data_IF_898644548121
#
_entry.id   IF_898644548121
#
_cell.length_a   1.000
_cell.length_b   1.000
_cell.length_c   1.000
_cell.angle_alpha   90.00
_cell.angle_beta   90.00
_cell.angle_gamma   90.00
#
_symmetry.space_group_name_H-M   'P 1'
#
loop_
_entity.id
_entity.type
_entity.pdbx_description
1 polymer ?
#
# COMPACT_ATOMS: atom_id res chain seq x y z
N UNK A 1 -31.01 20.16 6.46
CA UNK A 1 -30.26 18.74 6.40
C UNK A 1 -30.02 18.41 5.20
N UNK A 2 -29.01 18.62 4.42
CA UNK A 2 -28.71 18.32 3.38
C UNK A 2 -28.30 17.46 3.14
N UNK A 3 -28.53 16.53 2.48
CA UNK A 3 -28.70 14.93 1.80
C UNK A 3 -27.25 14.72 1.06
N UNK A 4 -26.01 14.09 1.51
CA UNK A 4 -25.32 13.34 1.63
C UNK A 4 -25.18 12.08 0.93
N UNK A 5 -25.80 12.42 -0.26
CA UNK A 5 -25.49 10.88 -1.08
C UNK A 5 -24.28 9.99 -1.13
N UNK A 6 -24.18 9.13 -0.50
CA UNK A 6 -23.06 8.19 -0.63
C UNK A 6 -23.06 8.08 -2.41
N UNK A 7 -22.02 8.53 -2.67
CA UNK A 7 -21.36 8.70 -4.55
C UNK A 7 -20.86 6.66 -4.59
N UNK A 8 -21.58 6.23 -5.00
CA UNK A 8 -21.20 5.05 -5.40
C UNK A 8 -20.89 4.93 -6.95
N UNK A 9 -19.67 4.82 -7.05
CA UNK A 9 -19.38 4.50 -8.67
C UNK A 9 -19.48 5.96 -9.79
N UNK A 10 -18.09 6.98 -9.46
CA UNK A 10 -17.99 7.21 -10.57
C UNK A 10 -16.80 6.24 -11.72
N UNK A 11 -17.66 6.04 -12.57
CA UNK A 11 -16.35 5.48 -13.61
C UNK A 11 -15.93 7.01 -14.11
N UNK A 12 -14.08 6.49 -14.00
CA UNK A 12 -13.61 7.86 -14.04
C UNK A 12 -13.98 8.12 -15.93
N UNK A 13 -14.00 9.34 -15.83
CA UNK A 13 -14.37 10.60 -17.23
C UNK A 13 -12.81 10.49 -17.87
N UNK A 14 -13.43 9.57 -19.51
CA UNK A 14 -12.06 9.65 -19.95
C UNK A 14 -11.55 11.13 -20.22
N UNK A 15 -10.42 11.34 -20.05
CA UNK A 15 -9.34 12.41 -20.43
C UNK A 15 -9.05 12.90 -18.98
N UNK A 16 -9.01 12.76 -17.93
CA UNK A 16 -9.18 13.89 -16.74
C UNK A 16 -7.57 13.25 -16.28
N UNK A 17 -6.58 12.04 -16.39
CA UNK A 17 -5.28 11.88 -16.06
C UNK A 17 -4.71 12.45 -17.24
N UNK A 18 -3.43 12.72 -16.80
CA UNK A 18 -1.99 13.20 -18.06
C UNK A 18 -2.02 11.22 -18.32
N UNK A 19 -1.37 11.31 -19.91
CA UNK A 19 -0.49 10.16 -20.25
C UNK A 19 0.79 9.96 -18.94
N UNK A 20 1.41 10.67 -19.06
CA UNK A 20 2.52 10.61 -17.74
C UNK A 20 1.90 10.18 -16.60
N UNK A 21 1.16 10.22 -16.05
CA UNK A 21 0.64 10.23 -14.87
C UNK A 21 0.23 9.00 -14.99
N UNK A 22 -0.78 8.38 -16.34
CA UNK A 22 -0.78 6.78 -16.13
C UNK A 22 0.47 5.83 -16.40
N UNK A 23 1.58 6.62 -17.68
CA UNK A 23 2.73 5.70 -17.39
C UNK A 23 3.33 5.52 -16.23
N UNK A 24 3.51 6.65 -15.18
CA UNK A 24 4.32 6.67 -13.49
C UNK A 24 3.50 5.55 -13.00
N UNK A 25 2.52 5.55 -12.55
CA UNK A 25 1.14 4.35 -12.00
C UNK A 25 1.64 2.50 -12.61
N UNK A 26 1.47 2.74 -14.05
CA UNK A 26 2.12 1.61 -14.57
C UNK A 26 3.31 0.95 -14.17
N UNK A 27 4.37 1.88 -14.31
CA UNK A 27 5.92 1.53 -14.28
C UNK A 27 6.11 1.27 -12.48
N UNK A 28 5.64 1.88 -11.77
CA UNK A 28 5.03 1.49 -10.47
C UNK A 28 4.91 0.31 -10.09
N UNK A 29 3.59 0.25 -10.86
CA UNK A 29 2.63 -1.44 -10.73
C UNK A 29 3.50 -2.38 -11.19
N UNK A 30 4.42 -2.51 -12.13
CA UNK A 30 4.91 -3.15 -12.95
C UNK A 30 6.30 -3.90 -12.13
N UNK A 31 6.90 -2.61 -11.45
CA UNK A 31 8.17 -2.94 -10.19
C UNK A 31 7.62 -3.61 -9.10
N UNK A 32 6.39 -3.18 -8.81
CA UNK A 32 5.90 -3.82 -7.49
C UNK A 32 5.84 -5.23 -7.74
N UNK A 33 5.08 -5.95 -8.90
CA UNK A 33 5.05 -7.04 -9.34
C UNK A 33 5.72 -7.67 -9.76
N UNK A 34 7.11 -7.34 -10.69
CA UNK A 34 8.44 -8.00 -10.47
C UNK A 34 8.99 -8.05 -9.38
N UNK A 35 9.22 -7.26 -8.49
CA UNK A 35 10.00 -7.93 -6.85
C UNK A 35 9.21 -8.88 -6.11
N UNK A 36 8.02 -8.42 -6.43
CA UNK A 36 6.88 -9.76 -5.63
C UNK A 36 7.03 -11.22 -6.37
N UNK A 37 7.31 -10.90 -7.60
CA UNK A 37 7.61 -12.71 -7.97
C UNK A 37 8.69 -12.56 -8.16
N UNK A 38 10.14 -12.22 -7.62
CA UNK A 38 10.90 -12.45 -7.68
C UNK A 38 11.56 -13.21 -5.76
N UNK A 39 10.74 -12.07 -4.89
CA UNK A 39 11.24 -12.30 -3.66
C UNK A 39 9.98 -14.21 -3.02
N UNK A 40 9.35 -14.23 -3.64
CA UNK A 40 8.19 -15.85 -3.62
C UNK A 40 8.94 -16.50 -4.49
N UNK A 41 9.71 -16.55 -5.28
CA UNK A 41 10.68 -17.28 -5.70
C UNK A 41 11.89 -17.52 -4.47
N UNK A 42 12.43 -16.38 -4.31
CA UNK A 42 13.46 -16.74 -3.17
C UNK A 42 13.01 -17.73 -1.60
N UNK A 43 11.36 -17.50 -1.31
CA UNK A 43 10.70 -18.33 -0.63
C UNK A 43 10.54 -19.51 -0.80
N UNK A 44 10.10 -19.93 -2.25
CA UNK A 44 10.14 -21.30 -2.07
C UNK A 44 11.45 -22.17 -2.57
N UNK A 45 12.63 -21.70 -2.46
CA UNK A 45 13.97 -21.70 -2.56
C UNK A 45 14.41 -21.63 -1.03
N UNK A 46 13.73 -21.88 -0.20
CA UNK A 46 14.27 -21.32 1.30
C UNK A 46 14.91 -20.58 1.30
N UNK A 47 15.56 -19.67 0.91
CA UNK A 47 16.36 -18.41 0.73
C UNK A 47 15.16 -17.29 1.88
N UNK A 48 14.50 -16.85 1.67
CA UNK A 48 13.36 -15.79 2.33
C UNK A 48 12.73 -16.70 3.00
N UNK A 49 12.64 -16.77 4.41
CA UNK A 49 12.06 -17.54 5.31
C UNK A 49 10.12 -17.31 5.28
N UNK A 50 9.84 -16.14 4.90
CA UNK A 50 8.79 -15.54 4.89
C UNK A 50 8.29 -14.60 3.77
N UNK A 51 6.69 -14.33 3.49
CA UNK A 51 6.80 -13.43 2.95
C UNK A 51 5.29 -12.92 2.57
N UNK A 52 4.74 -11.85 2.85
CA UNK A 52 3.54 -11.66 2.61
C UNK A 52 3.68 -10.63 1.19
N UNK A 53 2.77 -11.34 0.45
CA UNK A 53 2.49 -10.44 -1.22
C UNK A 53 1.64 -9.35 -1.26
N UNK A 54 1.69 -8.55 -1.98
CA UNK A 54 0.99 -6.86 -2.25
C UNK A 54 0.42 -7.28 -3.54
N UNK A 55 0.67 -8.60 -4.58
CA UNK A 55 -0.23 -8.51 -5.78
C UNK A 55 -1.65 -9.03 -5.69
N UNK A 56 -2.12 -8.00 -6.87
CA UNK A 56 -3.64 -7.68 -6.86
C UNK A 56 -3.64 -6.12 -6.53
N UNK A 57 -3.07 -5.52 -5.43
CA UNK A 57 -3.22 -4.32 -4.86
C UNK A 57 -2.29 -3.29 -5.57
N UNK A 58 -1.71 -3.81 -6.57
CA UNK A 58 -0.51 -2.30 -6.84
C UNK A 58 -0.88 -1.29 -7.84
N UNK A 59 -1.66 -1.36 -8.43
CA UNK A 59 -2.69 -0.11 -9.09
C UNK A 59 -2.93 0.59 -8.08
N UNK A 60 -3.50 0.12 -6.98
CA UNK A 60 -4.23 1.37 -6.43
C UNK A 60 -3.25 1.46 -5.74
N UNK A 61 -1.85 1.04 -5.24
CA UNK A 61 -1.32 1.71 -4.50
C UNK A 61 -0.16 2.72 -5.03
N UNK A 62 0.14 2.02 -6.47
CA UNK A 62 1.06 2.94 -7.30
C UNK A 62 -0.15 4.39 -7.52
N UNK A 63 -1.49 4.56 -7.74
CA UNK A 63 -1.74 5.61 -8.14
C UNK A 63 -1.95 5.98 -6.91
N UNK A 64 -2.33 6.02 -5.43
CA UNK A 64 -2.09 7.07 -4.54
C UNK A 64 -0.78 7.53 -3.99
N UNK A 65 0.08 6.82 -4.57
CA UNK A 65 1.66 7.15 -4.45
C UNK A 65 1.80 8.24 -5.57
N UNK A 66 1.40 7.73 -6.67
CA UNK A 66 1.79 9.18 -7.78
C UNK A 66 1.06 10.36 -7.29
N UNK A 67 -0.38 10.62 -6.61
CA UNK A 67 -0.70 11.81 -6.24
C UNK A 67 -0.25 12.56 -4.94
N UNK A 68 0.47 11.68 -4.04
CA UNK A 68 1.26 12.45 -3.22
C UNK A 68 2.34 12.53 -3.52
N UNK A 69 2.91 13.96 -2.44
CA UNK A 69 4.30 14.27 -2.69
C UNK A 69 5.52 14.02 -1.99
N UNK A 70 6.12 12.73 -2.65
CA UNK A 70 6.64 11.94 -1.50
C UNK A 70 7.83 12.48 -0.64
N UNK A 71 8.22 13.81 -1.25
CA UNK A 71 9.39 14.59 -1.01
C UNK A 71 9.13 15.10 0.61
N UNK A 72 8.09 15.13 0.64
CA UNK A 72 7.55 16.23 2.31
C UNK A 72 6.13 15.61 2.96
N UNK A 73 5.62 14.72 2.27
CA UNK A 73 4.64 13.96 2.51
C UNK A 73 4.99 12.49 3.38
N UNK A 74 4.32 11.59 4.76
CA UNK A 74 4.55 10.79 5.33
C UNK A 74 3.39 9.65 5.23
N UNK A 75 4.54 8.59 4.94
CA UNK A 75 3.85 7.20 4.99
C UNK A 75 4.21 6.47 6.03
N UNK A 76 2.72 6.18 6.64
CA UNK A 76 2.86 5.21 7.51
C UNK A 76 2.00 3.63 7.32
N UNK A 77 2.81 2.95 6.69
CA UNK A 77 2.33 1.34 5.71
C UNK A 77 1.83 0.40 6.55
N UNK A 78 1.29 -0.72 5.82
CA UNK A 78 1.26 -1.47 6.30
C UNK A 78 1.95 -3.04 5.70
N UNK A 79 1.93 -4.12 6.52
CA UNK A 79 3.11 -4.79 5.65
C UNK A 79 2.71 -5.55 3.82
N UNK A 80 1.09 -4.79 3.13
CA UNK A 80 1.23 -5.62 2.02
C UNK A 80 1.53 -4.30 1.59
N UNK A 81 1.85 -3.20 1.41
CA UNK A 81 2.17 -1.50 0.86
C UNK A 81 3.73 -1.91 -0.02
N UNK A 82 3.73 -2.60 -0.96
CA UNK A 82 4.93 -2.91 -1.63
C UNK A 82 4.78 -2.11 -2.75
N UNK A 83 3.98 -1.84 -3.44
CA UNK A 83 3.89 -0.55 -4.29
C UNK A 83 3.99 1.02 -4.01
N UNK A 84 3.29 0.81 -2.69
CA UNK A 84 3.27 2.18 -1.92
C UNK A 84 4.81 2.38 -1.60
N UNK A 85 5.78 1.85 -0.79
CA UNK A 85 6.68 2.21 -0.64
C UNK A 85 7.80 2.21 -1.88
N UNK A 86 7.95 1.62 -2.61
CA UNK A 86 8.37 1.58 -3.82
C UNK A 86 8.27 2.99 -4.62
N UNK A 87 7.05 3.80 -4.35
CA UNK A 87 6.88 4.88 -4.90
C UNK A 87 6.84 5.95 -3.80
N UNK A 88 7.18 5.48 -2.36
CA UNK A 88 7.84 6.65 -1.47
C UNK A 88 9.53 6.56 -1.85
N UNK A 89 10.10 5.80 -2.49
CA UNK A 89 11.58 6.03 -2.60
C UNK A 89 12.53 4.89 -2.35
N UNK A 90 11.28 3.74 -1.76
CA UNK A 90 12.45 2.46 -1.31
C UNK A 90 12.86 1.89 -2.73
N UNK A 91 13.54 1.29 -2.60
CA UNK A 91 14.70 0.94 -3.36
C UNK A 91 14.12 -1.46 -3.56
N UNK A 92 13.84 -1.83 -4.92
CA UNK A 92 13.73 -3.26 -4.45
C UNK A 92 14.98 -3.33 -3.72
N UNK A 93 16.09 -3.48 -4.04
CA UNK A 93 17.22 -3.57 -2.90
C UNK A 93 17.08 -3.81 -1.73
N UNK A 94 16.31 -2.66 -0.88
CA UNK A 94 15.90 -2.59 0.12
C UNK A 94 14.81 -3.46 0.41
N UNK A 95 14.19 -4.09 -0.09
CA UNK A 95 13.12 -4.99 0.17
C UNK A 95 13.72 -6.28 0.00
N UNK A 96 14.86 -6.55 -0.65
CA UNK A 96 15.40 -8.02 -0.73
C UNK A 96 16.33 -8.31 0.45
N UNK A 97 17.13 -6.64 0.66
CA UNK A 97 17.50 -6.53 2.31
C UNK A 97 16.67 -7.36 3.55
N UNK A 98 16.03 -6.72 3.58
CA UNK A 98 14.55 -7.26 4.61
C UNK A 98 14.06 -8.30 4.26
N UNK A 99 13.76 -8.80 3.11
CA UNK A 99 13.25 -10.32 3.39
C UNK A 99 14.41 -11.44 3.39
N UNK A 100 15.52 -10.97 2.85
CA UNK A 100 17.03 -11.73 3.73
C UNK A 100 17.73 -11.59 4.62
N UNK A 101 16.60 -10.81 5.62
CA UNK A 101 17.21 -10.20 6.86
C UNK A 101 18.95 -10.11 6.87
N UNK A 102 19.49 -9.00 6.26
CA UNK A 102 20.54 -8.66 5.73
C UNK A 102 20.75 -7.82 6.78
N UNK A 103 22.24 -7.60 7.23
CA UNK A 103 22.79 -6.14 8.02
C UNK A 103 22.14 -4.91 7.42
N UNK A 104 22.26 -4.51 6.14
CA UNK A 104 22.33 -3.43 5.82
C UNK A 104 20.74 -2.86 5.45
N UNK A 105 19.70 -3.92 6.00
CA UNK A 105 18.27 -3.50 5.78
C UNK A 105 17.73 -2.39 6.87
N UNK A 106 17.35 -1.29 5.71
CA UNK A 106 16.66 -0.11 6.26
C UNK A 106 15.93 0.17 7.61
N UNK A 107 15.05 -1.07 7.06
CA UNK A 107 14.13 -1.60 7.99
C UNK A 107 14.12 -1.72 9.61
N UNK A 108 14.96 -2.38 9.87
CA UNK A 108 15.50 -3.06 11.08
C UNK A 108 16.42 -4.13 11.37
N UNK A 109 17.80 -3.09 10.17
CA UNK A 109 18.90 -4.30 10.16
C UNK A 109 18.46 -5.95 10.47
N UNK A 110 17.93 -6.32 10.06
CA UNK A 110 17.01 -8.17 9.71
C UNK A 110 16.39 -8.49 10.97
N UNK A 111 16.33 -7.28 11.64
CA UNK A 111 15.68 -8.17 13.37
C UNK A 111 14.12 -8.38 13.25
N UNK A 112 13.27 -8.03 12.25
CA UNK A 112 12.12 -7.71 12.05
C UNK A 112 11.69 -8.66 11.15
N UNK A 113 10.50 -9.17 10.89
CA UNK A 113 10.07 -9.88 9.75
C UNK A 113 9.74 -9.36 8.79
N UNK A 114 10.29 -10.26 7.51
CA UNK A 114 10.08 -9.35 5.90
C UNK A 114 8.92 -8.39 5.82
N UNK A 115 8.43 -7.07 5.24
CA UNK A 115 7.48 -6.32 5.05
C UNK A 115 6.94 -5.35 6.59
N UNK A 116 7.79 -5.26 7.33
CA UNK A 116 7.53 -4.35 8.16
C UNK A 116 8.53 -3.16 7.76
N UNK A 117 7.62 -2.53 6.91
CA UNK A 117 8.29 -1.09 6.40
C UNK A 117 8.76 -0.05 7.42
N UNK A 118 10.04 0.47 7.22
CA UNK A 118 10.38 1.67 7.88
C UNK A 118 11.49 2.50 7.32
N UNK A 119 11.43 3.66 6.93
CA UNK A 119 12.40 4.14 5.99
C UNK A 119 12.43 6.01 6.42
N UNK A 120 13.33 6.03 7.24
CA UNK A 120 13.64 7.56 7.86
C UNK A 120 14.07 8.70 6.32
N UNK A 121 14.64 8.39 5.47
CA UNK A 121 15.34 8.99 4.37
C UNK A 121 13.78 9.21 3.62
N UNK A 122 13.08 8.61 3.71
CA UNK A 122 12.01 8.84 2.44
C UNK A 122 10.50 8.68 4.09
N UNK A 123 10.67 9.27 4.36
CA UNK A 123 9.44 9.49 5.23
C UNK A 123 8.57 8.48 5.59
N UNK A 124 9.17 7.09 5.62
CA UNK A 124 8.52 6.08 5.91
C UNK A 124 8.18 5.61 7.59
N UNK A 125 7.56 5.87 8.18
CA UNK A 125 7.17 5.72 9.86
C UNK A 125 7.61 4.17 10.01
N UNK A 126 8.52 3.84 10.59
CA UNK A 126 8.19 2.08 11.52
C UNK A 126 7.31 1.27 11.63
N UNK A 127 7.07 0.25 11.25
CA UNK A 127 5.32 -0.45 11.44
C UNK A 127 6.02 -1.73 11.80
N UNK A 128 4.93 -2.15 12.23
CA UNK A 128 5.16 -3.95 12.98
C UNK A 128 3.64 -4.78 12.46
N UNK A 129 3.46 -5.69 13.12
CA UNK A 129 2.58 -6.76 13.09
C UNK A 129 1.32 -6.31 13.72
N UNK A 130 1.21 -5.66 14.79
CA UNK A 130 -0.36 -5.01 15.39
C UNK A 130 -0.91 -4.32 14.43
N UNK A 131 -1.95 -4.79 13.75
CA UNK A 131 -2.67 -4.07 12.66
C UNK A 131 -3.54 -3.08 13.13
N UNK A 132 -3.51 -1.99 12.05
CA UNK A 132 -4.33 -0.95 12.77
C UNK A 132 -3.68 0.24 13.60
N UNK A 133 -2.70 0.09 14.30
CA UNK A 133 -1.75 0.69 15.09
C UNK A 133 -0.98 1.56 14.31
N UNK A 134 -0.50 1.59 12.65
CA UNK A 134 -0.08 2.75 12.30
C UNK A 134 -0.90 3.64 12.15
N UNK A 135 -2.26 3.52 11.84
CA UNK A 135 -3.43 4.85 11.72
C UNK A 135 -2.68 5.60 12.75
N UNK A 136 -2.98 5.48 14.10
CA UNK A 136 -2.75 6.25 15.28
C UNK A 136 -1.08 7.40 14.92
N UNK A 137 -0.23 5.96 14.61
CA UNK A 137 0.79 6.82 14.34
C UNK A 137 1.16 8.10 12.89
N UNK A 138 0.33 7.81 11.99
CA UNK A 138 -0.20 8.63 10.94
C UNK A 138 -0.88 9.69 11.65
N UNK A 139 -1.84 9.62 12.12
CA UNK A 139 -2.77 11.09 12.58
C UNK A 139 -1.84 12.17 13.92
N UNK A 140 -0.62 10.91 14.65
CA UNK A 140 0.40 11.90 15.61
C UNK A 140 1.28 12.62 14.77
N UNK A 141 1.77 11.80 13.56
CA UNK A 141 2.33 12.82 12.64
C UNK A 141 2.01 13.66 11.89
N UNK A 142 0.67 13.20 11.32
CA UNK A 142 -0.12 14.75 10.95
C UNK A 142 -0.53 15.77 11.61
N UNK A 143 -0.66 15.33 13.18
CA UNK A 143 -0.40 16.27 14.17
C UNK A 143 0.43 16.92 14.08
N UNK A 144 1.50 16.60 14.28
CA UNK A 144 2.91 17.09 14.39
C UNK A 144 3.22 18.07 12.52
N UNK A 145 2.59 18.07 11.83
CA UNK A 145 2.43 18.66 10.75
C UNK A 145 1.89 19.65 10.75
N UNK A 146 0.50 19.27 11.42
CA UNK A 146 -0.27 20.80 11.48
C UNK A 146 0.34 21.60 12.70
N UNK A 147 0.24 21.21 13.71
CA UNK A 147 1.55 22.34 14.70
C UNK A 147 2.46 22.89 14.11
N UNK A 148 3.56 22.35 13.42
CA UNK A 148 4.47 23.36 12.58
C UNK A 148 4.30 24.11 11.58
N UNK A 149 2.76 23.82 11.17
CA UNK A 149 2.24 24.65 10.14
C UNK A 149 2.69 24.34 8.27
N UNK A 150 3.25 23.15 8.14
CA UNK A 150 3.74 22.70 7.20
C UNK A 150 2.70 22.42 6.17
N UNK A 151 2.67 21.98 5.17
CA UNK A 151 1.83 21.38 3.84
C UNK A 151 1.87 20.12 3.55
N UNK A 152 2.79 19.52 4.32
CA UNK A 152 3.02 18.04 4.18
C UNK A 152 1.60 16.93 4.98
N UNK A 153 1.32 15.70 4.28
CA UNK A 153 0.55 15.24 5.15
C UNK A 153 1.15 13.78 5.33
N UNK A 154 -0.04 12.54 5.70
CA UNK A 154 0.39 11.31 6.22
C UNK A 154 -0.57 11.18 5.89
N UNK A 155 -0.20 10.07 4.85
CA UNK A 155 -0.71 8.59 4.35
C UNK A 155 -0.79 7.25 5.47
N UNK A 156 -1.69 6.69 5.34
CA UNK A 156 -1.32 4.97 6.21
C UNK A 156 -2.41 4.32 5.62
N UNK A 157 -2.65 3.41 5.59
CA UNK A 157 -3.05 1.54 4.84
C UNK A 157 -3.41 0.69 5.84
N UNK A 158 -4.28 0.28 5.48
CA UNK A 158 -4.54 -1.29 6.32
C UNK A 158 -5.13 -2.23 5.32
N UNK A 159 -5.73 -3.01 5.95
CA UNK A 159 -6.85 -4.53 4.98
C UNK A 159 -8.06 -4.04 5.76
N UNK A 160 -9.22 -4.23 5.37
CA UNK A 160 -10.17 -4.23 6.12
C UNK A 160 -10.84 -5.33 6.98
N UNK A 161 -10.10 -6.21 6.92
CA UNK A 161 -9.66 -6.95 8.49
C UNK A 161 -9.83 -5.91 9.79
N UNK A 162 -8.63 -5.43 9.30
CA UNK A 162 -7.86 -4.54 10.44
C UNK A 162 -8.76 -3.15 11.01
N UNK A 163 -9.86 -3.04 10.16
CA UNK A 163 -11.07 -2.03 10.49
C UNK A 163 -12.00 -2.24 11.72
N UNK A 164 -11.74 -3.74 11.96
CA UNK A 164 -12.36 -4.13 13.51
C UNK A 164 -11.14 -3.86 14.65
N UNK A 165 -10.36 -3.00 14.75
CA UNK A 165 -9.59 -3.01 15.61
C UNK A 165 -9.95 -1.51 16.63
N UNK A 166 -9.56 -1.10 17.44
CA UNK A 166 -10.04 -0.23 17.91
C UNK A 166 -9.52 1.23 17.55
N UNK A 167 -7.68 0.69 17.56
CA UNK A 167 -7.05 1.69 17.07
C UNK A 167 -7.47 2.54 15.35
N UNK A 168 -8.52 1.55 14.60
CA UNK A 168 -8.90 2.18 13.48
C UNK A 168 -9.92 3.14 14.03
N UNK A 169 -11.14 3.01 14.64
CA UNK A 169 -11.88 4.06 15.14
C UNK A 169 -11.63 5.42 16.04
N UNK A 170 -10.18 4.84 17.02
CA UNK A 170 -9.30 6.06 17.06
C UNK A 170 -8.82 7.20 16.74
N UNK A 171 -8.15 6.19 15.51
CA UNK A 171 -7.74 7.25 14.77
C UNK A 171 -8.36 7.90 13.94
N UNK A 172 -9.14 7.66 12.98
CA UNK A 172 -10.58 8.17 12.38
C UNK A 172 -11.22 8.96 12.89
N UNK A 173 -11.78 9.33 14.48
CA UNK A 173 -12.07 10.00 15.11
C UNK A 173 -11.30 11.35 15.69
N UNK A 174 -9.97 10.65 16.17
CA UNK A 174 -8.92 12.33 16.40
C UNK A 174 -8.72 12.41 15.37
N UNK A 175 -8.33 12.48 14.84
CA UNK A 175 -8.00 12.84 13.04
C UNK A 175 -9.09 13.89 12.30
N UNK A 176 -10.15 13.41 12.41
CA UNK A 176 -11.50 13.89 11.96
C UNK A 176 -11.38 15.54 13.38
N UNK A 177 -11.56 15.23 14.44
CA UNK A 177 -12.18 16.36 15.25
C UNK A 177 -10.77 17.53 15.54
N UNK A 178 -9.59 16.93 14.90
CA UNK A 178 -8.68 17.70 14.69
C UNK A 178 -8.18 18.26 13.56
N UNK A 179 -9.13 17.99 12.80
CA UNK A 179 -9.00 18.16 11.23
C UNK A 179 -7.59 17.97 10.40
N UNK A 180 -6.73 16.60 10.52
CA UNK A 180 -5.58 16.24 10.78
C UNK A 180 -5.41 15.68 8.80
N UNK A 181 -4.53 16.35 8.27
CA UNK A 181 -4.12 16.39 6.90
C UNK A 181 -3.37 14.90 7.18
N UNK A 182 -4.90 13.76 6.41
CA UNK A 182 -4.34 12.09 7.05
C UNK A 182 -5.37 11.80 5.51
N UNK A 183 -4.88 10.74 4.71
CA UNK A 183 -5.28 9.88 3.56
C UNK A 183 -5.19 8.27 4.60
N UNK A 184 -6.89 8.00 4.68
CA UNK A 184 -6.66 6.61 5.22
C UNK A 184 -6.95 5.63 4.21
N UNK A 185 -6.10 5.00 4.23
CA UNK A 185 -6.62 4.26 2.79
C UNK A 185 -7.40 2.80 3.40
N UNK A 186 -7.99 2.15 2.74
CA UNK A 186 -8.98 0.46 3.06
C UNK A 186 -8.10 -0.03 1.79
N UNK A 187 -7.15 -1.12 2.02
CA UNK A 187 -7.14 -2.55 0.48
C UNK A 187 -8.27 -3.22 0.95
N UNK A 188 -9.59 -3.39 0.78
CA UNK A 188 -10.76 -4.68 0.86
C UNK A 188 -10.49 -5.62 -0.31
N UNK A 189 -9.58 -6.40 0.19
CA UNK A 189 -9.59 -7.40 -0.78
C UNK A 189 -10.38 -8.81 -0.27
N UNK A 190 -11.68 -8.70 0.01
CA UNK A 190 -12.43 -9.20 0.78
C UNK A 190 -11.84 -10.37 1.50
N UNK A 191 -11.04 -10.57 2.46
CA UNK A 191 -10.80 -11.70 3.44
C UNK A 191 -9.77 -11.21 4.38
N UNK A 192 -10.03 -11.17 5.82
CA UNK A 192 -8.80 -10.97 6.90
C UNK A 192 -8.72 -12.34 7.24
N UNK A 193 -6.89 -12.76 6.70
CA UNK A 193 -6.50 -14.06 6.48
C UNK A 193 -7.69 -14.96 5.50
N UNK A 194 -8.79 -16.04 6.51
CA UNK A 194 -9.30 -16.50 6.08
C UNK A 194 -10.80 -16.61 6.25
N UNK A 195 -11.12 -15.30 7.06
CA UNK A 195 -12.53 -14.61 7.30
C UNK A 195 -12.96 -13.52 5.85
N UNK A 196 -14.28 -14.56 5.66
CA UNK A 196 -14.08 -13.02 4.51
C UNK A 196 -15.19 -12.13 5.15
N UNK A 197 -15.33 -11.23 3.95
CA UNK A 197 -15.74 -9.72 4.40
C UNK A 197 -17.27 -9.71 4.80
N UNK A 198 -17.87 -10.81 4.53
CA UNK A 198 -19.72 -10.63 5.12
C UNK A 198 -19.98 -11.02 6.26
N UNK A 199 -18.63 -12.07 7.60
CA UNK A 199 -18.51 -12.11 9.00
C UNK A 199 -17.41 -11.12 8.96
N UNK A 200 -17.30 -10.00 8.97
CA UNK A 200 -16.09 -9.16 9.15
C UNK A 200 -16.95 -7.87 9.88
N UNK A 201 -18.16 -7.73 8.90
CA UNK A 201 -19.14 -6.31 8.67
C UNK A 201 -20.32 -6.76 8.76
N UNK A 202 -20.96 -6.19 8.98
CA UNK A 202 -22.14 -5.69 8.48
C UNK A 202 -22.94 -5.10 7.25
N UNK A 203 -21.90 -4.43 7.10
CA UNK A 203 -22.29 -3.20 5.67
C UNK A 203 -21.13 -3.79 4.77
N UNK A 204 -21.86 -3.04 3.17
CA UNK A 204 -20.89 -3.70 1.89
C UNK A 204 -19.47 -3.04 1.97
N UNK A 205 -19.75 -1.49 2.28
CA UNK A 205 -17.98 -0.95 2.25
C UNK A 205 -17.23 -0.57 3.58
N UNK A 206 -16.36 -0.29 3.74
CA UNK A 206 -15.64 0.08 4.97
C UNK A 206 -16.20 1.78 4.83
N UNK A 207 -15.47 2.30 3.39
CA UNK A 207 -15.97 3.54 3.45
C UNK A 207 -17.04 4.07 4.03
N UNK A 208 -18.39 3.46 4.11
CA UNK A 208 -19.70 3.58 5.12
C UNK A 208 -19.44 4.25 6.33
N UNK A 209 -18.54 3.52 6.86
CA UNK A 209 -17.94 4.28 8.31
C UNK A 209 -17.68 5.74 8.67
N UNK A 210 -16.73 5.83 7.61
CA UNK A 210 -16.50 7.36 7.36
C UNK A 210 -17.57 8.42 8.27
N UNK A 211 -18.73 8.36 7.02
CA UNK A 211 -20.29 8.84 7.78
C UNK A 211 -20.12 9.12 9.48
N UNK A 212 -19.58 7.77 10.44
CA UNK A 212 -19.60 8.38 11.57
C UNK A 212 -18.60 9.06 12.46
N UNK A 213 -17.31 9.46 11.43
CA UNK A 213 -16.75 10.47 12.10
C UNK A 213 -16.73 11.86 11.43
N UNK A 214 -17.94 11.91 10.56
CA UNK A 214 -17.88 13.04 9.96
C UNK A 214 -17.00 13.67 8.52
N UNK A 215 -16.57 12.98 8.38
CA UNK A 215 -15.58 12.33 7.01
C UNK A 215 -15.65 12.05 5.90
N UNK A 216 -15.36 12.33 4.79
CA UNK A 216 -15.64 11.58 3.35
C UNK A 216 -15.37 10.18 3.41
N UNK A 217 -15.44 9.41 2.96
CA UNK A 217 -15.49 7.75 2.52
C UNK A 217 -16.09 8.02 1.11
N UNK A 218 -14.84 7.43 0.67
CA UNK A 218 -14.97 7.14 -1.09
C UNK A 218 -14.56 5.65 -1.28
N UNK A 219 -15.53 4.87 -1.79
CA UNK A 219 -15.10 3.48 -2.38
C UNK A 219 -14.63 3.21 -3.99
N UNK A 220 -13.58 3.08 -4.05
CA UNK A 220 -13.19 3.25 -5.94
C UNK A 220 -12.80 1.32 -6.42
N UNK A 221 -12.99 1.37 -7.52
CA UNK A 221 -12.42 0.16 -8.05
C UNK A 221 -10.58 0.15 -7.92
N UNK A 222 -10.47 -1.04 -7.30
CA UNK A 222 -8.58 -0.85 -6.78
C UNK A 222 -7.82 -0.96 -8.03
N UNK A 223 -8.55 -1.39 -9.21
CA UNK A 223 -7.87 -1.96 -10.52
C UNK A 223 -8.22 -0.62 -11.56
N UNK A 224 -8.75 0.23 -11.43
CA UNK A 224 -8.74 1.48 -12.18
C UNK A 224 -8.51 2.75 -11.90
N UNK A 225 -7.22 2.85 -12.40
CA UNK A 225 -6.21 3.56 -12.30
C UNK A 225 -6.48 5.11 -11.99
N UNK A 226 -7.56 5.50 -12.83
CA UNK A 226 -7.76 6.92 -13.34
C UNK A 226 -8.81 6.96 -12.06
N UNK A 227 -9.73 6.31 -11.58
CA UNK A 227 -10.58 6.66 -10.26
C UNK A 227 -10.04 6.91 -8.81
N UNK A 228 -8.41 5.57 -9.23
CA UNK A 228 -7.99 5.66 -7.72
C UNK A 228 -7.22 6.83 -7.74
N UNK A 229 -6.51 7.51 -8.77
CA UNK A 229 -5.90 8.36 -8.72
C UNK A 229 -6.57 9.77 -8.10
N UNK A 230 -7.71 10.15 -9.14
CA UNK A 230 -8.81 11.24 -8.92
C UNK A 230 -9.18 11.40 -7.49
N UNK A 231 -9.91 10.18 -6.81
CA UNK A 231 -10.04 10.05 -5.48
C UNK A 231 -8.86 10.07 -4.34
N UNK A 232 -7.59 9.85 -4.89
CA UNK A 232 -6.55 10.22 -3.73
C UNK A 232 -6.23 12.00 -4.15
N UNK A 233 -6.04 12.39 -5.58
CA UNK A 233 -5.84 14.06 -5.37
C UNK A 233 -7.31 14.93 -4.91
N UNK A 234 -8.22 14.14 -5.12
CA UNK A 234 -9.49 15.11 -4.20
C UNK A 234 -9.36 14.84 -3.42
N UNK A 235 -8.96 13.54 -2.06
CA UNK A 235 -8.37 14.08 -0.65
C UNK A 235 -7.28 14.80 -0.27
N UNK A 236 -5.75 14.89 -1.03
CA UNK A 236 -4.75 15.45 -1.46
C UNK A 236 -5.10 16.91 -0.57
N UNK A 237 -5.53 17.72 -1.58
CA UNK A 237 -6.21 18.95 -1.85
C UNK A 237 -7.51 18.96 -0.84
N UNK A 238 -7.58 18.15 -0.01
CA UNK A 238 -8.53 18.55 1.18
C UNK A 238 -7.72 18.79 2.13
N UNK A 239 -7.35 17.89 2.17
CA UNK A 239 -5.91 17.69 3.39
C UNK A 239 -5.24 18.85 3.48
N UNK A 240 -4.20 19.14 2.13
CA UNK A 240 -3.73 20.10 2.27
C UNK A 240 -4.38 21.95 2.27
N UNK A 241 -5.72 21.89 2.52
CA UNK A 241 -6.67 23.02 2.64
C UNK A 241 -7.01 22.69 3.88
N UNK A 242 -6.33 22.07 5.04
CA UNK A 242 -7.11 22.10 6.30
C UNK A 242 -8.65 21.30 6.45
N UNK A 243 -9.14 21.18 5.60
CA UNK A 243 -10.10 20.16 5.77
C UNK A 243 -10.39 19.06 6.59
N UNK A 244 -9.64 18.40 6.87
CA UNK A 244 -9.62 17.23 7.14
C UNK A 244 -9.31 15.98 6.44
N UNK A 245 -8.81 14.84 7.30
CA UNK A 245 -8.83 13.53 6.68
C UNK A 245 -9.83 12.89 5.57
N UNK A 246 -9.57 11.79 4.83
CA UNK A 246 -10.66 11.39 3.97
C UNK A 246 -10.29 9.82 4.44
N UNK A 247 -11.41 8.87 4.24
CA UNK A 247 -11.19 7.30 4.10
C UNK A 247 -11.43 6.88 2.84
N UNK A 248 -10.14 6.19 2.37
CA UNK A 248 -10.06 5.60 0.74
C UNK A 248 -10.33 4.36 0.87
N UNK A 249 -11.31 3.09 0.29
CA UNK A 249 -11.33 2.31 0.06
C UNK A 249 -11.62 1.91 -1.20
N UNK A 250 -9.96 1.01 -1.61
CA UNK A 250 -9.77 0.54 -2.85
C UNK A 250 -10.81 -0.68 -2.56
N UNK A 251 -11.53 -1.38 -3.26
CA UNK A 251 -11.84 -2.88 -3.68
C UNK A 251 -10.61 -3.72 -4.45
N UNK A 252 -9.80 -4.44 -3.83
CA UNK A 252 -8.63 -4.80 -4.76
C UNK A 252 -8.86 -6.20 -4.87
N UNK A 253 -7.63 -6.81 -5.15
CA UNK A 253 -7.42 -8.52 -5.10
C UNK A 253 -6.58 -9.41 -4.63
N UNK A 254 -6.82 -10.00 -3.62
CA UNK A 254 -5.59 -10.47 -3.43
C UNK A 254 -5.52 -11.96 -4.17
N UNK A 255 -4.08 -11.65 -4.96
CA UNK A 255 -3.62 -13.16 -5.97
C UNK A 255 -3.10 -14.13 -5.86
N UNK A 256 -3.12 -14.01 -4.46
CA UNK A 256 -2.00 -15.30 -3.74
C UNK A 256 -2.73 -15.34 -2.20
N UNK A 257 -2.36 -16.61 -1.61
CA UNK A 257 -2.53 -16.69 -0.31
C UNK A 257 -2.03 -15.96 0.58
N UNK A 258 -2.35 -15.42 1.89
CA UNK A 258 -2.57 -14.17 2.80
C UNK A 258 -0.86 -14.37 3.12
N UNK A 259 -0.39 -15.29 3.11
CA UNK A 259 1.67 -15.28 3.21
C UNK A 259 2.07 -16.55 2.60
N UNK A 260 3.04 -16.84 2.71
CA UNK A 260 3.64 -17.57 2.30
C UNK A 260 3.66 -19.21 2.80
N UNK A 261 3.23 -18.87 4.24
CA UNK A 261 2.66 -20.29 4.88
C UNK A 261 1.36 -20.33 5.32
N UNK A 262 0.40 -19.90 3.89
CA UNK A 262 -0.74 -20.29 4.08
C UNK A 262 -0.85 -20.66 2.72
N UNK A 263 -2.55 -21.51 2.78
CA UNK A 263 -3.24 -22.07 1.89
C UNK A 263 -4.60 -21.71 1.58
N UNK A 264 -4.68 -20.60 0.55
CA UNK A 264 -6.28 -20.03 0.41
C UNK A 264 -7.12 -21.41 0.09
N UNK A 265 -6.81 -22.22 -0.63
CA UNK A 265 -7.83 -23.24 -1.35
C UNK A 265 -8.29 -24.26 0.02
N UNK A 266 -7.92 -23.87 1.35
CA UNK A 266 -8.37 -24.56 2.38
C UNK A 266 -10.14 -23.28 2.64
N UNK A 267 -10.09 -22.30 2.37
CA UNK A 267 -11.07 -20.93 2.31
C UNK A 267 -12.13 -20.37 1.64
N UNK A 268 -10.71 -20.65 0.35
CA UNK A 268 -11.91 -19.47 -0.97
C UNK A 268 -12.09 -20.76 -1.95
N UNK A 269 -13.37 -21.17 -2.52
CA UNK A 269 -13.70 -21.74 -3.64
C UNK A 269 -12.48 -21.56 -5.14
N UNK A 270 -12.72 -22.92 -5.67
CA UNK A 270 -11.66 -22.31 -6.96
C UNK A 270 -11.75 -21.71 -8.13
N UNK A 271 -13.04 -21.57 -8.02
CA UNK A 271 -13.88 -20.69 -9.12
C UNK A 271 -13.95 -19.09 -8.77
N UNK A 272 -13.69 -18.76 -7.23
CA UNK A 272 -13.22 -17.78 -6.94
C UNK A 272 -11.92 -17.13 -6.80
N UNK A 273 -11.18 -18.30 -6.42
CA UNK A 273 -9.40 -18.00 -7.25
C UNK A 273 -9.29 -18.00 -8.29
N UNK A 274 -10.05 -18.56 -9.52
CA UNK A 274 -10.24 -18.38 -10.94
C UNK A 274 -9.95 -16.90 -11.43
N UNK A 275 -11.56 -16.75 -10.53
CA UNK A 275 -12.33 -15.62 -11.18
C UNK A 275 -11.25 -14.34 -10.69
N UNK A 276 -10.57 -14.17 -9.65
CA UNK A 276 -9.89 -12.95 -8.99
C UNK A 276 -8.52 -12.67 -10.07
N UNK A 277 -8.04 -13.98 -10.36
CA UNK A 277 -6.84 -14.04 -11.54
C UNK A 277 -7.08 -13.68 -12.85
N UNK A 278 -8.67 -14.05 -13.32
CA UNK A 278 -9.08 -12.98 -14.73
C UNK A 278 -9.29 -11.84 -14.65
N UNK A 279 -9.03 -11.17 -13.06
CA UNK A 279 -9.41 -9.87 -12.67
C UNK A 279 -8.33 -8.94 -12.67
N UNK A 280 -7.33 -9.14 -12.70
CA UNK A 280 -5.64 -8.75 -12.24
C UNK A 280 -5.66 -7.77 -12.75
N UNK A 281 -5.31 -6.23 -11.56
CA UNK A 281 -5.38 -5.46 -11.85
C UNK A 281 -4.78 -4.85 -13.13
N UNK A 282 -3.32 -5.46 -12.91
CA UNK A 282 -2.05 -5.17 -13.64
C UNK A 282 -2.61 -5.18 -14.98
N UNK A 283 -3.08 -6.32 -15.53
CA UNK A 283 -3.49 -7.10 -16.86
C UNK A 283 -5.03 -6.11 -17.35
N UNK A 284 -5.56 -5.53 -16.38
CA UNK A 284 -6.46 -4.74 -16.53
C UNK A 284 -6.08 -3.31 -17.01
N UNK A 285 -5.04 -2.67 -16.09
CA UNK A 285 -4.45 -1.53 -16.38
C UNK A 285 -4.11 -1.83 -17.80
N UNK A 286 -2.89 -2.62 -18.17
CA UNK A 286 -2.34 -2.84 -19.27
C UNK A 286 -3.46 -2.47 -20.77
N UNK A 287 -4.32 -3.24 -20.74
CA UNK A 287 -5.41 -3.73 -21.58
C UNK A 287 -5.78 -2.08 -21.60
N UNK A 288 -6.32 -0.81 -20.70
CA UNK A 288 -6.60 0.41 -20.80
C UNK A 288 -5.63 1.17 -21.21
N UNK A 289 -4.31 1.50 -20.76
CA UNK A 289 -2.92 1.74 -21.37
C UNK A 289 -3.21 1.77 -23.45
N UNK A 290 -3.38 0.38 -23.35
CA UNK A 290 -3.33 0.25 -24.58
C UNK A 290 -4.68 0.63 -25.75
N UNK A 291 -5.46 0.43 -25.15
CA UNK A 291 -7.24 0.88 -25.53
C UNK A 291 -6.71 2.66 -26.07
N UNK A 292 -6.45 3.33 -24.86
CA UNK A 292 -6.21 4.72 -24.73
C UNK A 292 -5.05 5.38 -25.65
N UNK A 293 -4.12 4.43 -26.08
CA UNK A 293 -3.40 5.14 -26.73
C UNK A 293 -2.26 5.52 -26.27
N UNK A 294 -1.94 5.94 -24.98
CA UNK A 294 -0.97 6.00 -23.85
C UNK A 294 0.29 5.21 -24.30
N UNK A 295 -0.07 3.63 -24.14
CA UNK A 295 1.56 3.20 -24.50
C UNK A 295 1.02 2.00 -25.55
N UNK A 296 1.79 1.45 -26.05
CA UNK A 296 1.64 0.45 -27.47
C UNK A 296 2.54 -1.22 -26.38
N UNK A 297 2.47 -1.82 -26.78
CA UNK A 297 2.58 -3.39 -26.84
C UNK A 297 4.20 -3.58 -26.55
N UNK A 298 4.85 -2.62 -27.68
CA UNK A 298 6.99 -2.50 -27.30
C UNK A 298 6.88 -1.92 -26.20
N UNK A 299 6.19 -0.79 -25.63
CA UNK A 299 6.43 -0.19 -24.74
C UNK A 299 6.25 -0.48 -22.84
N UNK A 300 5.30 -1.51 -23.46
CA UNK A 300 4.79 -2.53 -22.16
C UNK A 300 5.51 -3.44 -21.78
N UNK A 301 6.37 -3.78 -22.94
CA UNK A 301 7.47 -4.94 -23.13
C UNK A 301 8.72 -4.43 -22.44
N UNK A 302 8.96 -3.26 -22.77
CA UNK A 302 10.39 -2.51 -22.21
C UNK A 302 10.44 -2.17 -20.97
N UNK A 303 9.34 -1.90 -20.62
CA UNK A 303 9.07 -1.17 -19.59
C UNK A 303 8.99 -2.47 -18.40
N UNK A 304 8.80 -3.19 -18.87
CA UNK A 304 8.44 -4.93 -17.79
C UNK A 304 10.24 -5.39 -17.74
N UNK A 305 11.01 -6.00 -19.37
CA UNK A 305 12.35 -5.36 -18.92
C UNK A 305 13.30 -4.65 -18.39
N UNK A 306 12.41 -3.67 -18.49
CA UNK A 306 13.68 -2.52 -17.50
C UNK A 306 13.52 -3.08 -16.14
N UNK A 307 12.40 -3.25 -15.56
CA UNK A 307 11.60 -3.64 -14.26
C UNK A 307 12.95 -5.21 -14.11
N UNK A 308 12.33 -6.13 -14.26
CA UNK A 308 13.22 -7.30 -14.47
C UNK A 308 14.27 -7.18 -14.55
N UNK A 309 15.61 -6.54 -15.25
CA UNK A 309 16.92 -5.99 -15.32
C UNK A 309 17.41 -5.42 -13.80
N UNK A 310 16.29 -4.22 -13.77
CA UNK A 310 16.93 -3.30 -12.02
C UNK A 310 15.96 -4.78 -10.94
N UNK A 311 15.40 -5.19 -11.19
CA UNK A 311 15.44 -6.15 -10.02
C UNK A 311 16.37 -7.27 -9.94
N UNK A 312 16.67 -7.55 -11.29
CA UNK A 312 17.66 -8.98 -10.63
C UNK A 312 18.88 -8.49 -10.23
N UNK A 313 19.51 -7.16 -10.34
CA UNK A 313 20.94 -6.54 -10.32
C UNK A 313 20.77 -6.24 -8.79
N UNK A 314 19.39 -5.88 -8.23
CA UNK A 314 19.33 -5.36 -6.64
C UNK A 314 18.96 -6.57 -5.95
N UNK A 315 18.79 -7.89 -6.56
CA UNK A 315 18.75 -9.10 -5.71
C UNK A 315 19.93 -9.68 -5.46
N UNK A 316 20.78 -9.60 -6.70
CA UNK A 316 22.02 -9.70 -6.56
C UNK A 316 22.72 -9.11 -5.86
N UNK A 317 22.84 -7.86 -5.37
CA UNK A 317 23.63 -6.88 -4.46
C UNK A 317 23.52 -7.55 -2.91
N UNK A 318 21.65 -7.10 -3.12
CA UNK A 318 21.00 -7.91 -2.12
C UNK A 318 21.41 -9.38 -0.92
N UNK A 319 21.83 -10.44 -1.99
CA UNK A 319 22.55 -11.19 -1.52
C UNK A 319 23.79 -11.32 -1.05
N UNK A 320 24.85 -10.55 -1.61
CA UNK A 320 26.15 -10.20 -1.41
C UNK A 320 26.32 -9.86 0.32
N UNK A 321 24.97 -8.73 0.60
CA UNK A 321 25.17 -8.12 1.53
C UNK A 321 25.18 -8.77 2.65
N UNK A 322 26.01 -8.53 3.89
CA UNK A 322 26.26 -9.37 5.23
C UNK A 322 25.20 -9.99 5.90
N UNK A 323 25.11 -10.82 6.84
CA UNK A 323 24.61 -11.06 7.88
C UNK A 323 24.13 -10.16 8.90
N UNK A 324 23.37 -9.82 9.83
CA UNK A 324 23.67 -9.09 11.13
C UNK A 324 24.27 -9.98 12.00
N UNK A 325 25.53 -9.63 12.98
CA UNK A 325 25.91 -9.76 13.98
C UNK A 325 25.44 -10.39 15.00
N UNK A 326 25.42 -11.96 15.17
CA UNK A 326 24.60 -11.62 16.37
C UNK A 326 24.03 -11.02 17.67
N UNK A 327 24.90 -10.65 18.08
CA UNK A 327 25.01 -9.29 19.09
C UNK A 327 24.05 -8.43 18.86
N UNK A 328 24.02 -7.88 18.05
CA UNK A 328 23.30 -6.60 17.27
C UNK A 328 21.98 -6.95 17.41
N UNK A 329 20.95 -8.24 18.22
CA UNK A 329 19.86 -8.62 17.95
C UNK A 329 19.17 -8.02 19.36
N UNK A 330 20.34 -7.46 20.66
CA UNK A 330 19.91 -6.90 22.12
C UNK A 330 20.29 -5.27 21.83
N UNK A 331 20.31 -4.77 20.59
CA UNK A 331 20.94 -3.58 20.29
C UNK A 331 19.51 -2.79 20.02
N UNK A 332 19.31 -1.48 20.29
CA UNK A 332 17.80 -0.80 20.13
C UNK A 332 16.57 -1.13 20.78
N UNK A 333 16.57 -2.22 21.73
CA UNK A 333 15.28 -2.76 22.64
C UNK A 333 15.03 -1.82 23.25
N UNK A 334 16.03 -0.20 23.95
CA UNK A 334 15.73 0.83 24.21
C UNK A 334 16.76 1.63 23.93
N UNK A 335 16.18 3.19 24.00
CA UNK A 335 16.82 3.98 24.12
C UNK A 335 18.46 3.66 24.28
N UNK A 336 19.74 3.57 23.55
CA UNK A 336 21.29 3.50 24.23
C UNK A 336 21.68 5.29 24.25
N UNK A 337 22.22 5.45 24.98
CA UNK A 337 22.67 6.94 25.51
C UNK A 337 23.78 7.47 24.39
N UNK A 338 23.34 8.29 23.57
CA UNK A 338 24.30 8.91 22.88
C UNK A 338 25.97 9.10 23.29
#
# INVERSE_FOLDING_TARGET
MSDTKTEVHRKGTQGSVSPEVLRQIYVTAVRSRVLDERIWVLNRQGRAPFWISGMGHEVFQSAVGTAVDTSKDWLAPYYRDLALTLAFGMSPKDHFLSALAKADDPNSGGRQMPAHFGNREHNIVSTGSPVATQMLHAAGVALGMKLKHTDALAVTSLGEGSTSGGDFHEALNFAAVHKLPVLFLVENNGYAISVPLDKQMPTSHVSDRARAYGIPGVSVDGGDAVACYEAAMTAVERARKGEGPTLIEGMVARLTSHSSDDDERRYRPAEEIESVHQADCLVRLERYLLLQGVLTEADLTSIRDAAVKEIDVDMEAAEQAPLPEPETALRYVYAEEA
#
